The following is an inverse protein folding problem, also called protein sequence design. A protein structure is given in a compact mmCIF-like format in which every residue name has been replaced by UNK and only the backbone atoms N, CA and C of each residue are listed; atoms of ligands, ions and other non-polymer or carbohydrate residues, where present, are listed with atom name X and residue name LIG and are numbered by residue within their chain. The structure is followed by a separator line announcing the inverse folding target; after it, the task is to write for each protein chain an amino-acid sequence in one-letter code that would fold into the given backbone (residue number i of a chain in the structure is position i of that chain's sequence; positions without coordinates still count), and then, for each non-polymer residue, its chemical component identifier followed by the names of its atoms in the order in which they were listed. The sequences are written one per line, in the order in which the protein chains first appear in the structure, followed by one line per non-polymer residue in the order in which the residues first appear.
data_IF_791619283219
#
_entry.id   IF_791619283219
#
_cell.length_a   1.000
_cell.length_b   1.000
_cell.length_c   1.000
_cell.angle_alpha   90.00
_cell.angle_beta   90.00
_cell.angle_gamma   90.00
#
_symmetry.space_group_name_H-M   'P 1'
#
loop_
_entity.id
_entity.type
_entity.pdbx_description
1 polymer ?
#
# COMPACT_ATOMS: atom_id res chain seq x y z
N UNK A 1 9.10 0.12 -13.71
CA UNK A 1 9.34 0.77 -11.80
C UNK A 1 7.85 -0.09 -11.38
N UNK A 2 7.43 -1.15 -10.56
CA UNK A 2 6.26 -1.88 -9.98
C UNK A 2 6.59 -1.19 -8.85
N UNK A 3 4.85 -1.02 -8.39
CA UNK A 3 4.24 -1.23 -7.07
C UNK A 3 5.12 -2.71 -6.17
N UNK A 4 5.47 -2.62 -5.55
CA UNK A 4 5.81 -3.30 -4.54
C UNK A 4 4.57 -3.86 -3.59
N UNK A 5 3.69 -4.46 -3.78
CA UNK A 5 2.50 -5.23 -2.63
C UNK A 5 2.76 -5.90 -1.67
N UNK A 6 3.99 -6.70 -1.68
CA UNK A 6 4.63 -7.00 -0.54
C UNK A 6 5.25 -5.95 0.70
N UNK A 7 6.29 -4.56 -0.13
CA UNK A 7 6.40 -3.73 0.71
C UNK A 7 5.40 -3.21 1.72
N UNK A 8 4.23 -2.97 0.58
CA UNK A 8 2.84 -2.06 1.12
C UNK A 8 2.17 -3.28 2.60
N UNK A 9 2.51 -4.51 2.63
CA UNK A 9 2.11 -5.23 3.39
C UNK A 9 2.64 -5.26 4.39
N UNK A 10 4.78 -5.25 4.43
CA UNK A 10 5.46 -5.51 5.12
C UNK A 10 5.47 -4.32 6.51
N UNK A 11 4.82 -2.64 5.92
CA UNK A 11 4.71 -1.70 6.07
C UNK A 11 3.49 -1.63 7.32
N UNK A 12 2.48 -2.35 6.69
CA UNK A 12 1.36 -2.09 7.67
C UNK A 12 1.35 -3.34 8.74
N UNK A 13 2.13 -4.46 8.66
CA UNK A 13 2.35 -5.17 9.41
C UNK A 13 3.56 -4.72 10.26
N UNK A 14 4.40 -3.92 10.03
CA UNK A 14 5.32 -3.47 10.64
C UNK A 14 4.83 -2.50 11.87
N UNK A 15 3.66 -1.58 11.36
CA UNK A 15 2.88 -0.70 12.32
C UNK A 15 2.00 -1.56 13.06
N UNK A 16 2.05 -2.54 13.18
CA UNK A 16 1.04 -3.34 13.84
C UNK A 16 -0.70 -3.34 13.41
N UNK A 17 -0.91 -2.78 11.98
CA UNK A 17 -2.01 -2.39 11.67
C UNK A 17 -2.61 -3.99 10.92
N UNK A 18 -4.02 -3.83 11.07
CA UNK A 18 -4.51 -5.31 10.51
C UNK A 18 -5.13 -4.28 8.71
N UNK A 19 -5.35 -5.73 8.05
CA UNK A 19 -6.19 -4.92 6.82
C UNK A 19 -7.34 -3.51 6.75
N UNK A 20 -8.37 -4.48 7.76
CA UNK A 20 -9.45 -3.75 8.67
C UNK A 20 -9.23 -2.55 8.59
N UNK A 21 -8.11 -1.87 9.78
CA UNK A 21 -7.76 -0.58 10.01
C UNK A 21 -7.05 0.22 9.19
N UNK A 22 -6.22 -0.12 8.39
CA UNK A 22 -6.07 0.06 7.25
C UNK A 22 -7.18 0.65 6.16
N UNK A 23 -8.14 -0.31 6.22
CA UNK A 23 -9.67 -0.04 5.21
C UNK A 23 -10.24 1.25 5.89
N UNK A 24 -9.95 0.86 7.47
CA UNK A 24 -10.93 2.21 7.99
C UNK A 24 -10.17 3.38 7.84
N UNK A 25 -8.85 3.53 8.20
CA UNK A 25 -8.12 4.99 7.67
C UNK A 25 -8.10 5.41 6.39
N UNK A 26 -8.26 4.76 5.23
CA UNK A 26 -8.28 5.08 4.04
C UNK A 26 -10.04 5.80 3.90
N UNK A 27 -10.74 5.01 4.62
CA UNK A 27 -12.04 5.93 4.64
C UNK A 27 -13.24 4.72 4.30
N UNK A 28 -12.28 3.54 3.63
CA UNK A 28 -13.72 2.32 3.73
C UNK A 28 -14.32 1.30 4.60
N UNK A 29 -15.59 1.42 4.31
CA UNK A 29 -16.10 0.74 5.49
C UNK A 29 -16.25 -0.92 6.08
N UNK A 30 -15.70 -1.43 4.88
CA UNK A 30 -15.00 -3.01 5.15
C UNK A 30 -13.37 -3.07 4.33
N UNK A 31 -13.22 -4.14 4.82
CA UNK A 31 -11.77 -4.48 4.79
C UNK A 31 -11.68 -4.84 3.03
N UNK A 32 -12.85 -5.16 2.60
CA UNK A 32 -12.50 -5.83 0.76
C UNK A 32 -11.63 -4.82 0.07
N UNK A 33 -12.21 -3.51 0.08
CA UNK A 33 -11.38 -2.60 -1.38
C UNK A 33 -9.99 -2.46 -0.78
N UNK A 34 -10.11 -2.40 0.71
CA UNK A 34 -8.36 -2.46 0.59
C UNK A 34 -7.62 -4.20 0.42
N UNK A 35 -8.06 -4.96 1.06
CA UNK A 35 -7.66 -6.41 0.44
C UNK A 35 -7.40 -6.92 -0.79
N UNK A 36 -8.60 -6.23 -1.72
CA UNK A 36 -8.00 -6.76 -3.30
C UNK A 36 -7.19 -5.81 -3.46
N UNK A 37 -7.15 -4.43 -3.48
CA UNK A 37 -5.67 -3.71 -3.85
C UNK A 37 -4.47 -4.43 -2.89
N UNK A 38 -4.33 -4.92 -2.01
CA UNK A 38 -3.07 -5.12 -1.47
C UNK A 38 -2.96 -6.73 -2.01
N UNK A 39 -3.78 -7.71 -2.37
CA UNK A 39 -3.37 -8.36 -3.09
C UNK A 39 -3.13 -8.50 -4.34
N UNK A 40 -3.36 -7.42 -5.03
CA UNK A 40 -3.39 -7.18 -6.57
C UNK A 40 -4.30 -7.18 -7.41
N UNK A 41 -5.47 -7.75 -6.63
CA UNK A 41 -6.74 -7.81 -7.37
C UNK A 41 -7.42 -6.23 -8.23
N UNK A 42 -7.20 -5.43 -7.19
CA UNK A 42 -7.59 -3.83 -7.97
C UNK A 42 -6.52 -2.79 -7.81
N UNK A 43 -6.29 -2.58 -8.66
CA UNK A 43 -5.22 -1.61 -9.28
C UNK A 43 -5.57 -0.09 -8.04
N UNK A 44 -3.83 0.05 -7.52
CA UNK A 44 -4.05 1.13 -6.79
C UNK A 44 -3.94 2.32 -7.50
N UNK A 45 -4.58 3.59 -7.12
CA UNK A 45 -4.13 4.72 -7.85
C UNK A 45 -3.24 5.47 -7.10
N UNK A 46 -2.89 6.31 -7.46
CA UNK A 46 -1.91 7.35 -7.04
C UNK A 46 -1.97 8.21 -5.94
N UNK A 47 -3.57 8.38 -6.03
CA UNK A 47 -3.74 9.26 -4.94
C UNK A 47 -4.38 8.62 -3.91
N UNK A 48 -4.79 7.11 -3.85
CA UNK A 48 -4.75 6.21 -2.79
C UNK A 48 -2.91 5.43 -2.16
N UNK A 49 -2.35 5.40 -3.30
CA UNK A 49 -0.78 5.22 -2.52
C UNK A 49 -0.59 6.26 -1.86
N UNK A 50 -0.61 6.85 -2.17
CA UNK A 50 -0.25 8.74 -1.13
C UNK A 50 -0.73 8.89 0.66
N UNK A 51 -2.01 8.77 0.40
CA UNK A 51 -2.78 8.03 1.56
C UNK A 51 -2.31 7.29 2.24
N UNK A 52 -1.99 5.82 1.60
CA UNK A 52 -2.09 4.83 1.90
C UNK A 52 -0.60 4.60 2.96
N UNK A 53 0.65 5.44 1.93
CA UNK A 53 1.72 5.88 2.80
C UNK A 53 1.79 6.81 3.87
N UNK A 54 1.39 7.76 3.68
CA UNK A 54 0.91 8.79 5.10
C UNK A 54 0.45 8.12 5.95
N UNK A 55 -0.76 7.16 6.12
CA UNK A 55 -1.46 6.46 6.78
C UNK A 55 -0.33 5.73 7.91
N UNK A 56 0.89 5.02 7.23
CA UNK A 56 1.82 4.21 7.41
C UNK A 56 3.16 5.81 8.07
N UNK A 57 3.08 6.35 7.48
CA UNK A 57 4.16 7.05 8.44
C UNK A 57 4.87 7.94 7.56
N UNK A 58 4.62 7.95 6.17
CA UNK A 58 5.80 8.23 5.09
C UNK A 58 5.26 9.38 4.05
N UNK A 59 5.98 10.43 4.08
CA UNK A 59 5.39 11.59 3.03
C UNK A 59 5.40 11.21 1.59
N UNK A 60 5.09 11.86 0.84
CA UNK A 60 5.08 12.20 -0.48
C UNK A 60 6.23 11.60 -1.64
N UNK A 61 7.22 12.17 -0.51
CA UNK A 61 8.82 12.84 -1.27
C UNK A 61 9.56 10.86 -0.60
N UNK A 62 8.70 10.16 -0.22
CA UNK A 62 9.50 8.55 -0.13
C UNK A 62 8.45 7.85 -0.32
N UNK A 63 7.23 7.98 -1.68
CA UNK A 63 6.99 6.73 -2.04
C UNK A 63 7.92 6.13 -3.12
N UNK A 64 8.58 6.33 -3.18
CA UNK A 64 9.66 5.66 -4.00
C UNK A 64 10.43 3.85 -3.40
N UNK A 65 10.12 4.26 -1.93
CA UNK A 65 10.26 2.99 -0.81
C UNK A 65 9.00 1.77 -1.62
N UNK A 66 7.80 2.33 -2.14
CA UNK A 66 7.20 1.37 -2.41
C UNK A 66 6.67 0.81 -3.97
N UNK A 67 8.08 0.89 -4.46
CA UNK A 67 8.34 0.95 -6.09
C UNK A 67 9.66 -0.12 -5.93
N UNK A 68 9.93 -1.37 -7.13
CA UNK A 68 10.29 -1.69 -6.90
C UNK A 68 11.16 -1.31 -8.94
N UNK A 69 12.34 -1.65 -9.05
CA UNK A 69 13.14 -1.38 -10.02
C UNK A 69 12.45 -2.84 -10.92
N UNK A 70 11.98 -2.15 -12.23
CA UNK A 70 11.40 -3.63 -12.84
C UNK A 70 12.16 -4.01 -13.46
N UNK A 71 13.67 -4.17 -12.95
CA UNK A 71 14.75 -4.89 -13.86
C UNK A 71 14.24 -6.26 -14.03
N UNK A 72 14.75 -6.91 -15.31
CA UNK A 72 14.04 -8.51 -15.78
C UNK A 72 15.25 -9.13 -15.05
N UNK A 73 15.51 -9.39 -14.93
CA UNK A 73 16.33 -10.57 -14.04
C UNK A 73 16.75 -11.00 -13.39
N UNK A 74 16.91 -10.15 -13.48
CA UNK A 74 17.24 -10.90 -13.42
C UNK A 74 17.44 -11.98 -13.30
#
# INVERSE_FOLDING_TARGET
MTLNLNRLRAERVAKGMSQDQMAQAMGWRTRTPYAKRENGIVTISANELVKMASILGYGANQLDLFFTDNVPNK
#
